data_IF_480108323860
#
_entry.id   IF_480108323860
#
_cell.length_a   1.000
_cell.length_b   1.000
_cell.length_c   1.000
_cell.angle_alpha   90.00
_cell.angle_beta   90.00
_cell.angle_gamma   90.00
#
_symmetry.space_group_name_H-M   'P 1'
#
loop_
_entity.id
_entity.type
_entity.pdbx_description
1 polymer ?
#
# COMPACT_ATOMS: atom_id res chain seq x y z
N UNK A 1 -2.56 15.27 -9.11
CA UNK A 1 -2.11 14.56 -8.17
C UNK A 1 -2.88 14.84 -6.78
N UNK A 2 -3.48 14.15 -5.97
CA UNK A 2 -3.92 14.46 -4.67
C UNK A 2 -2.91 15.27 -3.58
N UNK A 3 -3.61 15.96 -2.59
CA UNK A 3 -2.33 16.60 -2.07
C UNK A 3 -2.36 15.64 -0.75
N UNK A 4 -0.79 15.20 -0.66
CA UNK A 4 -0.76 14.27 0.96
C UNK A 4 -0.83 15.29 1.93
N UNK A 5 -1.85 15.09 2.93
CA UNK A 5 -1.88 15.33 4.22
C UNK A 5 -0.92 14.45 5.01
N UNK A 6 0.05 14.74 5.80
CA UNK A 6 0.91 13.98 7.04
C UNK A 6 -0.30 13.06 8.01
N UNK A 7 -1.17 13.70 7.97
CA UNK A 7 -2.29 12.95 8.72
C UNK A 7 -2.97 11.57 8.38
N UNK A 8 -3.08 11.20 7.10
CA UNK A 8 -3.70 10.11 6.51
C UNK A 8 -2.70 9.16 6.86
N UNK A 9 -3.76 7.78 7.74
CA UNK A 9 -3.16 6.43 7.89
C UNK A 9 -2.43 5.72 7.04
N UNK A 10 -2.90 6.09 5.60
CA UNK A 10 -2.41 5.32 4.52
C UNK A 10 -1.79 5.62 3.75
N UNK A 11 -0.57 5.48 3.06
CA UNK A 11 0.64 5.60 1.95
C UNK A 11 0.75 4.87 1.13
N UNK A 12 0.10 5.84 -0.24
CA UNK A 12 0.59 5.12 -1.76
C UNK A 12 1.77 4.87 -1.59
N UNK A 13 2.84 4.05 -1.67
CA UNK A 13 4.14 3.68 -1.87
C UNK A 13 5.17 3.53 -3.32
N UNK A 14 3.67 3.00 -3.97
CA UNK A 14 3.67 2.53 -5.35
C UNK A 14 2.29 2.54 -6.47
N UNK A 15 2.54 3.10 -7.32
CA UNK A 15 1.17 3.11 -8.27
C UNK A 15 1.53 2.47 -9.56
N UNK A 16 0.92 1.71 -10.26
CA UNK A 16 1.04 1.30 -11.56
C UNK A 16 -0.54 1.53 -11.90
N UNK A 17 -0.52 1.99 -12.98
CA UNK A 17 -2.03 2.61 -13.93
C UNK A 17 -1.82 2.65 -14.93
N UNK A 18 -2.57 1.58 -15.60
CA UNK A 18 -2.82 1.46 -17.43
C UNK A 18 -4.42 2.15 -17.80
N UNK A 19 -4.57 1.37 -19.08
CA UNK A 19 -6.12 2.01 -19.55
C UNK A 19 -6.77 1.24 -18.33
N UNK A 20 -7.40 0.09 -18.18
CA UNK A 20 -7.79 -0.85 -17.98
C UNK A 20 -7.54 -1.58 -16.22
N UNK A 21 -6.84 -1.08 -15.75
CA UNK A 21 -5.94 -1.63 -14.70
C UNK A 21 -5.05 -0.80 -13.52
N UNK A 22 -5.61 -0.63 -11.85
CA UNK A 22 -4.61 0.00 -11.19
C UNK A 22 -4.00 -1.14 -9.91
N UNK A 23 -3.02 -0.70 -9.97
CA UNK A 23 -2.44 -1.74 -8.95
C UNK A 23 -1.60 -0.72 -7.75
N UNK A 24 -1.67 -0.97 -6.61
CA UNK A 24 -1.05 -0.11 -5.80
C UNK A 24 -0.83 -0.59 -4.40
N UNK A 25 1.00 -0.32 -3.73
CA UNK A 25 1.00 -0.65 -2.77
C UNK A 25 0.98 0.10 -1.78
N UNK A 26 0.35 0.05 -0.60
CA UNK A 26 -0.39 0.85 0.38
C UNK A 26 -0.11 0.60 1.53
N UNK A 27 0.77 1.49 2.50
CA UNK A 27 1.24 0.76 3.85
C UNK A 27 0.40 1.66 4.96
N UNK A 28 -0.15 0.70 5.84
CA UNK A 28 -0.61 1.59 6.98
C UNK A 28 0.58 1.80 7.72
N UNK A 29 0.63 3.25 8.14
CA UNK A 29 1.76 3.85 9.06
C UNK A 29 1.42 3.34 10.53
N UNK A 30 0.10 3.33 10.91
CA UNK A 30 0.16 3.02 12.30
C UNK A 30 0.80 1.25 12.27
N UNK A 31 0.22 0.06 11.49
CA UNK A 31 0.70 -1.15 11.87
C UNK A 31 1.62 -1.16 11.21
N UNK A 32 2.48 -0.70 10.29
CA UNK A 32 3.01 -1.04 9.20
C UNK A 32 3.09 -1.54 8.20
N UNK A 33 1.78 -2.26 8.04
CA UNK A 33 1.07 -3.35 7.30
C UNK A 33 1.47 -2.80 5.77
N UNK A 34 1.50 -3.67 4.58
CA UNK A 34 1.54 -3.59 3.76
C UNK A 34 0.59 -4.53 2.91
N UNK A 35 -0.24 -3.51 1.87
CA UNK A 35 -1.15 -4.03 1.26
C UNK A 35 -0.93 -3.96 -0.45
N UNK A 36 -0.94 -4.98 -1.89
CA UNK A 36 -1.43 -4.75 -2.73
C UNK A 36 -2.78 -4.90 -2.86
N UNK A 37 -3.11 -3.92 -3.53
CA UNK A 37 -4.53 -3.59 -4.16
C UNK A 37 -4.27 -3.87 -5.80
N UNK A 38 -5.21 -4.48 -6.29
CA UNK A 38 -5.15 -4.75 -7.22
C UNK A 38 -6.68 -4.51 -7.90
N UNK A 39 -6.84 -3.45 -8.91
CA UNK A 39 -8.07 -3.30 -9.51
C UNK A 39 -7.99 -2.70 -11.20
N UNK A 40 -9.23 -3.61 -11.39
CA UNK A 40 -9.83 -2.92 -12.95
C UNK A 40 -11.02 -1.95 -12.87
N UNK A 41 -11.84 -1.37 -14.50
CA UNK A 41 -12.79 -0.92 -14.08
C UNK A 41 -14.30 -1.43 -13.27
N UNK A 42 -14.25 -2.90 -13.42
CA UNK A 42 -15.13 -3.43 -13.20
C UNK A 42 -15.07 -4.42 -12.12
N UNK A 43 -14.31 -4.19 -10.82
CA UNK A 43 -13.76 -4.62 -10.04
C UNK A 43 -12.58 -4.56 -9.38
N UNK A 44 -12.37 -5.51 -7.89
CA UNK A 44 -10.86 -5.21 -7.57
C UNK A 44 -10.61 -6.06 -6.05
N UNK A 45 -9.82 -6.00 -5.46
CA UNK A 45 -9.20 -6.39 -4.42
C UNK A 45 -7.81 -5.87 -3.53
N UNK A 46 -8.16 -6.41 -2.64
CA UNK A 46 -6.66 -5.91 -1.48
C UNK A 46 -6.42 -7.10 -0.79
N UNK A 47 -5.09 -7.52 -0.42
CA UNK A 47 -4.64 -8.43 0.57
C UNK A 47 -3.38 -7.84 1.07
N UNK A 48 -3.41 -8.32 2.77
CA UNK A 48 -1.77 -8.10 2.89
C UNK A 48 -0.58 -8.59 1.89
N UNK A 49 -0.03 -8.26 1.72
CA UNK A 49 1.69 -8.47 1.68
C UNK A 49 2.40 -9.26 2.28
N UNK A 50 2.25 -10.98 1.92
CA UNK A 50 2.72 -12.25 2.58
C UNK A 50 4.23 -12.40 2.49
N UNK A 51 5.20 -12.71 3.56
CA UNK A 51 7.12 -13.51 3.67
C UNK A 51 6.65 -14.66 2.50
N UNK A 52 8.04 -15.25 2.82
CA UNK A 52 8.16 -16.70 1.89
C UNK A 52 7.49 -17.92 3.17
N UNK A 53 6.81 -17.27 4.03
CA UNK A 53 6.12 -17.93 5.02
C UNK A 53 4.69 -18.00 5.31
N UNK A 54 4.27 -17.12 4.55
CA UNK A 54 2.69 -16.94 4.64
C UNK A 54 2.27 -15.83 5.60
N UNK A 55 3.61 -15.62 6.22
CA UNK A 55 3.10 -14.26 7.29
C UNK A 55 2.95 -12.60 6.68
N UNK A 56 2.34 -12.05 7.33
CA UNK A 56 1.93 -10.67 7.13
C UNK A 56 3.29 -9.78 6.82
N UNK A 57 3.80 -9.40 5.85
CA UNK A 57 5.02 -8.10 5.89
C UNK A 57 4.56 -7.19 6.96
N UNK A 58 5.18 -6.69 7.58
CA UNK A 58 5.39 -5.30 8.40
C UNK A 58 6.49 -4.54 8.12
N UNK A 59 6.69 -3.53 7.49
CA UNK A 59 7.74 -2.81 7.89
C UNK A 59 7.19 -1.54 8.85
N UNK A 60 7.83 -1.11 10.04
CA UNK A 60 7.48 -0.24 11.14
C UNK A 60 9.32 0.60 10.66
N UNK A 61 9.35 0.45 9.20
CA UNK A 61 10.19 1.28 9.15
C UNK A 61 10.90 2.45 10.10
N UNK A 62 11.96 2.23 10.62
CA UNK A 62 12.90 3.14 11.47
C UNK A 62 12.57 5.06 11.10
N UNK A 63 11.12 5.69 11.69
CA UNK A 63 11.64 7.18 11.43
C UNK A 63 13.06 7.65 11.78
N UNK A 64 13.92 7.51 10.46
CA UNK A 64 15.30 8.26 10.52
C UNK A 64 14.68 9.38 10.71
N UNK A 65 14.71 10.32 11.42
CA UNK A 65 14.41 11.92 11.97
C UNK A 65 15.70 12.34 10.93
N UNK A 66 15.58 13.30 10.28
CA UNK A 66 16.03 13.77 8.93
C UNK A 66 15.11 15.80 9.89
#
# INVERSE_FOLDING_TARGET
MSKKNDDDRFDVIYENVGWHHTNKIIVDKQTGVQYFYSGTSNGGGITPLLDKEGKVVINLGSVEVK
#
